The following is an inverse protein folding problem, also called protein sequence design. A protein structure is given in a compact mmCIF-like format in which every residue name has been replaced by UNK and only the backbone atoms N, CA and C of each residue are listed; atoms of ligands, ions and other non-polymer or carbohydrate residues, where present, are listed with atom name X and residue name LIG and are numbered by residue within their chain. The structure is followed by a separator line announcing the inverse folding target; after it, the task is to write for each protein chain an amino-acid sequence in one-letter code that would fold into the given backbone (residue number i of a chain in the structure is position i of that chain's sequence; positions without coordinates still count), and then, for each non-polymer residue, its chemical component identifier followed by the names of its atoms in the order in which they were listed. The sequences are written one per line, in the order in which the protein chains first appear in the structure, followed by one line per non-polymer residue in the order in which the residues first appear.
data_IF_226449201789
#
_entry.id   IF_226449201789
#
_cell.length_a   1.000
_cell.length_b   1.000
_cell.length_c   1.000
_cell.angle_alpha   90.00
_cell.angle_beta   90.00
_cell.angle_gamma   90.00
#
_symmetry.space_group_name_H-M   'P 1'
#
loop_
_entity.id
_entity.type
_entity.pdbx_description
1 polymer ?
#
# COMPACT_ATOMS: atom_id res chain seq x y z
N UNK A 1 6.59 -2.18 5.10
CA UNK A 1 5.66 -3.05 4.36
C UNK A 1 4.49 -3.72 5.48
N UNK A 2 5.11 -5.02 6.03
CA UNK A 2 4.30 -6.14 6.76
C UNK A 2 3.83 -4.99 7.86
N UNK A 3 4.93 -4.19 8.54
CA UNK A 3 4.69 -3.51 10.07
C UNK A 3 3.35 -2.62 9.52
N UNK A 4 3.43 -1.96 8.57
CA UNK A 4 2.10 -0.99 8.23
C UNK A 4 1.12 -1.72 7.77
N UNK A 5 0.84 -2.82 6.85
CA UNK A 5 -0.26 -3.72 6.64
C UNK A 5 -1.13 -3.80 8.01
N UNK A 6 -0.29 -3.77 9.41
CA UNK A 6 -0.89 -4.30 10.32
C UNK A 6 -1.78 -3.11 11.12
N UNK A 7 -0.65 -1.68 10.96
CA UNK A 7 -1.55 -0.81 11.12
C UNK A 7 -2.96 -0.18 10.27
N UNK A 8 -2.78 -0.14 8.63
CA UNK A 8 -3.81 -0.36 7.95
C UNK A 8 -4.99 -0.90 8.19
N UNK A 9 -4.48 -2.31 8.76
CA UNK A 9 -5.93 -3.08 9.12
C UNK A 9 -6.43 -2.54 10.87
N UNK A 10 -5.80 -2.33 11.80
CA UNK A 10 -5.95 -1.24 13.13
C UNK A 10 -6.71 -0.57 12.79
N UNK A 11 -6.06 0.51 11.71
CA UNK A 11 -6.84 2.10 11.61
C UNK A 11 -8.52 1.37 10.91
N UNK A 12 -8.33 1.01 10.04
CA UNK A 12 -9.51 0.29 9.31
C UNK A 12 -10.30 -0.57 10.00
N UNK A 13 -10.01 -0.95 11.29
CA UNK A 13 -11.23 -1.23 12.37
C UNK A 13 -11.50 -0.09 13.35
N UNK A 14 -10.61 1.06 13.45
CA UNK A 14 -10.84 1.80 14.37
C UNK A 14 -11.77 3.04 13.79
N UNK A 15 -12.06 3.35 12.63
CA UNK A 15 -12.77 4.03 11.66
C UNK A 15 -14.16 3.76 12.22
N UNK A 16 -14.73 4.93 13.31
CA UNK A 16 -16.21 5.09 13.30
C UNK A 16 -17.24 4.29 13.32
N UNK A 17 -18.26 3.68 14.38
CA UNK A 17 -19.33 2.96 14.23
C UNK A 17 -20.35 3.63 13.54
N UNK A 18 -20.69 4.80 13.11
CA UNK A 18 -22.10 5.29 12.74
C UNK A 18 -21.72 5.66 11.47
N UNK A 19 -21.52 4.43 10.84
CA UNK A 19 -22.12 4.74 9.17
C UNK A 19 -21.68 3.63 8.09
N UNK A 20 -22.27 2.80 7.81
CA UNK A 20 -22.74 2.90 6.02
C UNK A 20 -23.74 1.56 6.08
N UNK A 21 -24.94 1.41 5.72
CA UNK A 21 -26.07 0.86 5.51
C UNK A 21 -25.27 0.24 4.03
N UNK A 22 -25.28 -0.07 3.16
CA UNK A 22 -25.30 -0.72 1.96
C UNK A 22 -27.23 -1.45 1.89
N UNK A 23 -27.18 -0.95 0.70
CA UNK A 23 -28.84 -1.00 0.59
C UNK A 23 -29.70 -1.15 1.53
N UNK A 24 -29.52 -0.87 2.92
CA UNK A 24 -30.21 -0.81 3.79
C UNK A 24 -29.26 -2.01 4.96
N UNK A 25 -28.67 -2.56 4.84
CA UNK A 25 -27.71 -3.58 5.74
C UNK A 25 -26.46 -2.83 6.06
N UNK A 26 -26.44 -2.83 7.22
CA UNK A 26 -25.24 -2.51 8.29
C UNK A 26 -24.49 -3.61 7.93
N UNK A 27 -23.21 -3.05 7.35
CA UNK A 27 -22.07 -3.82 7.41
C UNK A 27 -21.01 -3.50 8.58
N UNK A 28 -20.38 -4.51 9.41
CA UNK A 28 -19.55 -4.08 10.25
C UNK A 28 -18.21 -3.90 10.13
N UNK A 29 -17.40 -2.84 10.82
CA UNK A 29 -16.03 -2.65 10.08
C UNK A 29 -15.10 -3.76 10.34
N UNK A 30 -15.21 -4.66 10.99
CA UNK A 30 -14.66 -6.02 10.69
C UNK A 30 -14.78 -6.60 9.53
N UNK A 31 -16.01 -6.64 8.79
CA UNK A 31 -16.13 -7.37 7.34
C UNK A 31 -16.00 -6.60 6.32
N UNK A 32 -16.11 -5.26 6.29
CA UNK A 32 -15.59 -4.21 5.78
C UNK A 32 -14.06 -4.29 5.42
N UNK A 33 -12.84 -4.21 6.33
CA UNK A 33 -11.67 -4.94 6.06
C UNK A 33 -11.25 -6.15 5.84
N UNK A 34 -12.05 -6.77 6.45
CA UNK A 34 -12.10 -8.25 5.95
C UNK A 34 -11.98 -9.09 4.34
N UNK A 35 -13.56 -8.04 3.91
CA UNK A 35 -13.37 -8.03 2.36
C UNK A 35 -12.60 -7.71 1.88
N UNK A 36 -11.93 -5.86 2.22
CA UNK A 36 -10.63 -5.56 1.53
C UNK A 36 -9.62 -6.08 1.49
N UNK A 37 -9.31 -7.09 2.44
CA UNK A 37 -7.82 -7.55 2.82
C UNK A 37 -7.97 -8.57 1.73
N UNK A 38 -9.62 -9.50 1.32
CA UNK A 38 -9.51 -10.72 0.53
C UNK A 38 -9.00 -10.25 -0.71
N UNK A 39 -9.91 -9.04 -1.00
CA UNK A 39 -9.89 -8.45 -2.36
C UNK A 39 -8.27 -8.17 -3.06
N UNK A 40 -7.52 -7.98 -1.72
CA UNK A 40 -6.15 -7.24 -1.88
C UNK A 40 -5.55 -8.03 -2.67
N UNK A 41 -5.47 -9.72 -1.89
CA UNK A 41 -4.75 -10.31 -1.77
C UNK A 41 -5.44 -11.20 -3.29
N UNK A 42 -6.70 -11.50 -3.83
CA UNK A 42 -7.19 -12.05 -4.78
C UNK A 42 -6.70 -10.99 -6.17
N UNK A 43 -6.86 -9.62 -5.50
CA UNK A 43 -5.88 -9.01 -6.75
C UNK A 43 -4.68 -8.94 -7.25
N UNK A 44 -3.43 -9.41 -6.33
CA UNK A 44 -2.44 -9.51 -6.76
C UNK A 44 -2.33 -10.76 -7.17
N UNK A 45 -2.74 -11.97 -6.45
CA UNK A 45 -3.23 -13.55 -7.61
C UNK A 45 -3.40 -13.31 -8.95
N UNK A 46 -4.26 -12.48 -8.88
CA UNK A 46 -5.35 -12.41 -10.26
C UNK A 46 -4.23 -11.66 -11.60
N UNK A 47 -3.40 -10.60 -10.96
CA UNK A 47 -3.07 -10.00 -11.31
C UNK A 47 -1.44 -10.80 -11.86
N UNK A 48 -1.20 -11.33 -11.14
CA UNK A 48 0.21 -12.27 -10.91
C UNK A 48 -0.28 -13.36 -12.28
N UNK A 49 -1.42 -14.18 -11.97
CA UNK A 49 -1.89 -15.25 -13.09
C UNK A 49 -2.19 -14.17 -14.79
N UNK A 50 -2.55 -13.37 -13.81
CA UNK A 50 -2.55 -12.62 -15.89
C UNK A 50 -1.63 -12.23 -16.14
N UNK A 51 -0.52 -11.91 -15.89
CA UNK A 51 1.04 -11.50 -16.15
C UNK A 51 1.72 -12.89 -16.61
N UNK A 52 1.57 -13.97 -15.88
CA UNK A 52 2.00 -15.38 -16.60
C UNK A 52 1.49 -15.64 -17.73
N UNK A 53 0.10 -15.33 -17.81
CA UNK A 53 -0.46 -15.37 -19.21
C UNK A 53 0.00 -14.80 -20.47
N UNK A 54 0.87 -13.72 -20.23
CA UNK A 54 1.44 -12.37 -21.33
C UNK A 54 2.69 -11.97 -21.47
N UNK A 55 3.25 -14.21 -21.61
CA UNK A 55 4.83 -13.47 -21.70
C UNK A 55 5.38 -13.24 -22.99
N UNK A 56 4.92 -12.37 -23.54
CA UNK A 56 5.33 -11.49 -24.62
C UNK A 56 4.88 -10.37 -24.14
N UNK A 57 4.37 -9.92 -23.11
CA UNK A 57 5.14 -8.56 -22.65
C UNK A 57 6.78 -8.15 -22.69
N UNK A 58 6.91 -6.94 -23.14
CA UNK A 58 8.40 -6.69 -22.95
C UNK A 58 8.27 -5.14 -22.19
N UNK A 59 9.23 -4.60 -21.46
CA UNK A 59 9.42 -3.99 -20.80
C UNK A 59 11.00 -3.08 -20.78
N UNK A 60 11.25 -2.65 -21.54
CA UNK A 60 12.53 -2.49 -22.43
C UNK A 60 13.23 -3.99 -22.88
N UNK A 61 13.87 -3.97 -21.82
CA UNK A 61 14.88 -5.50 -22.10
C UNK A 61 14.49 -6.62 -21.06
N UNK A 62 13.58 -6.41 -20.02
CA UNK A 62 12.80 -7.02 -18.86
C UNK A 62 12.48 -8.39 -19.78
N UNK A 63 12.26 -9.57 -19.51
CA UNK A 63 11.86 -10.40 -20.12
C UNK A 63 11.55 -11.91 -18.52
N UNK A 64 10.38 -12.23 -19.02
CA UNK A 64 10.23 -13.43 -17.56
C UNK A 64 10.41 -13.42 -16.53
N UNK A 65 10.41 -13.38 -15.34
CA UNK A 65 10.50 -12.97 -14.04
C UNK A 65 10.74 -12.05 -13.26
N UNK A 66 11.64 -11.45 -13.86
CA UNK A 66 11.90 -10.37 -13.75
C UNK A 66 11.42 -8.79 -14.09
N UNK A 67 10.56 -9.16 -15.21
CA UNK A 67 9.34 -8.27 -15.93
C UNK A 67 8.16 -8.35 -14.87
N UNK A 68 7.90 -9.76 -14.77
CA UNK A 68 6.86 -10.11 -13.75
C UNK A 68 6.88 -9.31 -12.50
N UNK A 69 8.02 -9.37 -11.48
CA UNK A 69 7.96 -8.78 -10.25
C UNK A 69 8.18 -6.84 -10.46
N UNK A 70 8.37 -6.68 -11.57
CA UNK A 70 8.83 -4.97 -11.52
C UNK A 70 7.60 -4.87 -11.90
N UNK A 71 6.77 -5.43 -12.67
CA UNK A 71 5.60 -5.13 -13.01
C UNK A 71 4.23 -5.44 -11.68
N UNK A 72 4.46 -6.01 -10.79
CA UNK A 72 3.78 -6.62 -9.69
C UNK A 72 4.05 -5.50 -9.10
N UNK A 73 5.35 -5.24 -9.00
CA UNK A 73 5.74 -4.01 -8.23
C UNK A 73 5.02 -2.93 -8.23
N UNK A 74 5.11 -2.18 -9.25
CA UNK A 74 4.40 -1.23 -9.98
C UNK A 74 3.27 -1.04 -9.53
N UNK A 75 2.36 -2.23 -10.18
CA UNK A 75 0.89 -2.67 -10.00
C UNK A 75 0.45 -2.24 -8.18
N UNK A 76 1.19 -3.17 -7.47
CA UNK A 76 0.49 -3.02 -6.24
C UNK A 76 1.01 -1.95 -5.53
N UNK A 77 2.07 -0.93 -5.89
CA UNK A 77 2.33 0.14 -4.87
C UNK A 77 2.04 1.39 -5.55
N UNK A 78 0.81 1.59 -6.80
CA UNK A 78 0.15 2.34 -7.19
C UNK A 78 -1.44 2.14 -6.68
N UNK A 79 -1.39 0.58 -6.32
CA UNK A 79 -2.86 0.73 -5.58
C UNK A 79 -2.45 1.02 -4.38
N UNK A 80 -1.62 0.60 -3.64
CA UNK A 80 -1.43 1.35 -2.05
C UNK A 80 -1.04 2.83 -2.28
N UNK A 81 -0.52 3.51 -2.99
CA UNK A 81 -0.78 5.09 -3.25
C UNK A 81 -1.86 5.89 -3.84
N UNK A 82 -3.10 4.84 -4.32
CA UNK A 82 -4.51 5.16 -4.37
C UNK A 82 -5.27 5.12 -3.64
N UNK A 83 -4.48 4.46 -2.43
CA UNK A 83 -5.76 4.08 -1.39
C UNK A 83 -5.40 5.46 -0.15
N UNK A 84 -3.84 6.03 -0.14
CA UNK A 84 -3.17 7.17 0.49
C UNK A 84 -3.95 8.20 -0.39
N UNK A 85 -3.94 8.23 -1.17
CA UNK A 85 -4.97 9.27 -1.79
C UNK A 85 -6.44 9.46 -1.49
N UNK A 86 -6.89 8.64 -0.40
CA UNK A 86 -8.13 8.40 -0.13
C UNK A 86 -8.23 9.04 1.12
N UNK A 87 -7.22 8.68 1.53
CA UNK A 87 -6.79 9.19 3.04
C UNK A 87 -6.60 10.75 3.16
N UNK A 88 -5.87 11.14 2.30
CA UNK A 88 -5.87 12.52 2.01
C UNK A 88 -6.64 13.02 1.64
N UNK A 89 -7.75 12.95 0.56
CA UNK A 89 -8.89 13.86 0.39
C UNK A 89 -9.97 13.99 1.56
N UNK A 90 -9.64 12.57 2.29
CA UNK A 90 -11.13 12.67 3.73
C UNK A 90 -10.47 13.15 4.69
N UNK A 91 -8.85 13.36 4.83
CA UNK A 91 -8.28 14.73 5.97
C UNK A 91 -8.45 15.79 5.79
N UNK A 92 -8.98 16.49 4.51
CA UNK A 92 -9.32 17.54 4.11
C UNK A 92 -10.77 17.98 4.63
N UNK A 93 -11.39 16.96 5.05
CA UNK A 93 -12.86 17.11 5.20
C UNK A 93 -13.01 17.39 6.67
N UNK A 94 -14.52 18.36 6.53
CA UNK A 94 -14.77 18.73 7.81
C UNK A 94 -14.34 19.94 8.71
N UNK A 95 -14.57 20.51 9.56
CA UNK A 95 -14.59 21.96 10.10
C UNK A 95 -12.71 22.37 10.13
N UNK A 96 -12.71 21.62 10.43
CA UNK A 96 -10.71 21.60 10.69
C UNK A 96 -10.06 20.55 9.71
N UNK A 97 -10.44 20.68 8.70
CA UNK A 97 -10.12 19.30 8.16
C UNK A 97 -8.66 20.27 7.12
N UNK A 98 -8.96 21.55 6.89
CA UNK A 98 -7.59 22.00 6.34
C UNK A 98 -6.58 22.16 7.38
N UNK A 99 -6.19 22.01 8.61
CA UNK A 99 -5.24 21.57 9.31
C UNK A 99 -4.29 20.35 9.58
N UNK A 100 -5.74 19.80 9.74
CA UNK A 100 -5.47 17.89 9.79
C UNK A 100 -4.89 17.18 8.23
N UNK A 101 -6.10 17.67 7.17
CA UNK A 101 -5.52 17.30 5.46
C UNK A 101 -3.93 17.62 5.56
N UNK A 102 -3.54 18.93 6.09
CA UNK A 102 -2.10 19.29 5.36
C UNK A 102 -1.25 18.83 6.73
N UNK A 103 -1.57 18.00 7.91
CA UNK A 103 -1.22 17.61 8.64
C UNK A 103 -0.50 16.03 8.29
N UNK A 104 -1.39 15.13 7.93
CA UNK A 104 -1.65 14.14 7.06
C UNK A 104 -0.65 13.90 6.10
N UNK A 105 -0.63 14.75 4.84
CA UNK A 105 0.14 15.27 3.55
C UNK A 105 1.11 15.49 4.09
N UNK A 106 1.67 16.03 4.90
CA UNK A 106 3.18 16.07 5.46
C UNK A 106 3.86 14.68 5.48
N UNK A 107 3.17 14.33 6.54
CA UNK A 107 3.77 13.15 7.35
C UNK A 107 3.64 12.08 6.29
N UNK A 108 2.52 11.72 5.16
CA UNK A 108 2.75 11.20 4.18
C UNK A 108 3.93 11.34 3.09
N UNK A 109 3.98 12.42 2.81
CA UNK A 109 5.17 13.02 2.53
C UNK A 109 6.26 12.53 2.66
N UNK A 110 6.53 12.57 3.94
CA UNK A 110 7.77 11.99 4.54
C UNK A 110 8.08 10.18 4.59
N UNK A 111 6.72 9.98 4.69
CA UNK A 111 6.37 8.42 4.17
C UNK A 111 6.71 7.58 2.88
N UNK A 112 6.70 8.02 1.46
CA UNK A 112 6.68 8.50 0.86
C UNK A 112 8.44 8.16 -0.10
N UNK A 113 8.95 9.09 0.73
CA UNK A 113 10.54 8.56 0.43
C UNK A 113 11.41 7.52 0.75
N UNK A 114 11.35 7.25 1.79
CA UNK A 114 11.50 5.54 1.94
C UNK A 114 10.75 4.49 0.85
N UNK A 115 9.67 4.46 1.09
CA UNK A 115 8.83 3.84 0.00
C UNK A 115 9.07 3.80 -1.85
N UNK A 116 9.32 5.06 -1.62
CA UNK A 116 9.89 5.36 -3.42
C UNK A 116 11.23 4.61 -3.51
N UNK A 117 12.14 5.03 -2.39
CA UNK A 117 13.21 4.71 -2.25
C UNK A 117 13.31 2.74 -2.40
N UNK A 118 12.54 2.33 -1.47
CA UNK A 118 11.87 0.36 -1.91
C UNK A 118 11.60 -0.31 -2.61
N UNK A 119 10.97 1.26 -4.29
CA UNK A 119 10.32 0.50 -5.04
C UNK A 119 11.96 1.00 -6.03
N UNK A 120 12.93 1.41 -5.61
CA UNK A 120 13.83 1.94 -6.87
C UNK A 120 14.83 0.58 -6.26
N UNK A 121 15.09 -0.02 -5.47
CA UNK A 121 16.11 -0.64 -4.94
C UNK A 121 15.61 -2.37 -5.20
N UNK A 122 13.75 -2.74 -5.60
CA UNK A 122 13.54 -3.65 -6.60
C UNK A 122 13.65 -3.14 -7.90
N UNK A 123 13.48 -2.79 -8.37
CA UNK A 123 13.99 -2.07 -9.69
C UNK A 123 15.24 -2.34 -10.32
N UNK A 124 16.15 -1.85 -9.98
CA UNK A 124 17.36 -1.83 -10.09
C UNK A 124 18.25 -3.03 -10.18
N UNK A 125 18.43 -3.79 -9.36
CA UNK A 125 18.80 -5.03 -9.33
C UNK A 125 18.46 -6.09 -11.12
N UNK A 126 16.94 -5.27 -10.96
CA UNK A 126 16.49 -5.67 -12.21
C UNK A 126 17.12 -5.95 -13.64
N UNK A 127 17.93 -4.53 -13.77
CA UNK A 127 18.04 -4.20 -14.82
C UNK A 127 17.33 -2.91 -15.41
N UNK A 128 16.54 -2.25 -14.34
CA UNK A 128 16.20 -0.82 -14.28
C UNK A 128 16.95 0.32 -14.26
N UNK A 129 17.24 0.98 -15.05
CA UNK A 129 18.52 2.24 -14.81
C UNK A 129 17.66 3.07 -13.52
N UNK A 130 19.09 4.00 -12.95
CA UNK A 130 18.89 4.64 -11.57
C UNK A 130 17.26 5.36 -11.81
N UNK A 131 17.80 6.54 -12.96
CA UNK A 131 16.65 7.44 -13.37
C UNK A 131 15.33 6.85 -13.45
N UNK A 132 15.04 5.75 -14.38
CA UNK A 132 14.20 5.10 -15.03
C UNK A 132 13.29 4.19 -13.16
N UNK A 133 14.28 3.87 -12.61
CA UNK A 133 13.61 3.48 -11.49
C UNK A 133 12.79 4.40 -10.50
N UNK A 134 13.60 5.80 -10.26
CA UNK A 134 13.30 6.84 -9.96
C UNK A 134 11.95 7.61 -10.45
N UNK A 135 11.74 7.33 -11.82
CA UNK A 135 10.55 7.67 -12.49
C UNK A 135 9.52 6.64 -12.30
N UNK A 136 10.15 5.13 -12.32
CA UNK A 136 9.03 4.74 -12.00
C UNK A 136 8.69 4.54 -10.60
N UNK A 137 9.11 5.42 -9.42
CA UNK A 137 8.75 5.32 -8.54
C UNK A 137 7.80 6.17 -7.91
N UNK A 138 8.48 7.68 -8.65
CA UNK A 138 7.26 8.89 -8.92
C UNK A 138 5.70 8.61 -9.03
N UNK A 139 6.08 7.88 -10.40
CA UNK A 139 4.50 6.85 -11.15
C UNK A 139 4.17 6.51 -10.32
N UNK A 140 4.26 5.70 -9.30
CA UNK A 140 3.57 4.90 -8.21
C UNK A 140 2.72 5.87 -7.59
N UNK A 141 3.70 6.74 -7.41
CA UNK A 141 2.81 7.63 -5.98
C UNK A 141 1.90 8.94 -6.76
N UNK A 142 1.75 8.76 -8.67
CA UNK A 142 0.52 9.83 -8.75
C UNK A 142 -1.15 9.15 -8.85
N UNK A 143 -1.20 8.43 -8.41
CA UNK A 143 -2.68 7.97 -7.46
C UNK A 143 -3.03 9.03 -6.28
N UNK A 144 -2.02 9.42 -5.63
CA UNK A 144 -2.27 10.12 -4.31
C UNK A 144 -2.93 11.88 -4.64
N UNK A 145 -2.17 12.33 -5.41
CA UNK A 145 -2.76 13.88 -5.98
C UNK A 145 -3.72 13.32 -6.78
N UNK A 146 -4.20 12.55 -7.34
CA UNK A 146 -5.47 12.05 -8.54
C UNK A 146 -6.57 11.85 -7.68
N UNK A 147 -6.43 11.06 -6.74
CA UNK A 147 -7.53 10.80 -6.22
C UNK A 147 -7.63 12.01 -4.44
N UNK A 148 -6.92 12.25 -4.00
CA UNK A 148 -7.34 13.08 -3.07
C UNK A 148 -8.09 14.34 -3.61
N UNK A 149 -8.14 15.09 -4.81
CA UNK A 149 -9.13 15.79 -4.94
C UNK A 149 -10.75 15.76 -4.79
N UNK A 150 -10.84 14.28 -5.79
CA UNK A 150 -12.32 13.86 -5.95
C UNK A 150 -12.52 13.30 -4.69
N UNK A 151 -12.07 12.47 -3.92
CA UNK A 151 -12.31 12.26 -2.54
C UNK A 151 -12.66 13.52 -1.53
N UNK A 152 -11.71 14.22 -1.87
CA UNK A 152 -12.65 15.79 -0.87
C UNK A 152 -13.50 16.07 -1.34
N UNK A 153 -13.76 16.35 -2.35
CA UNK A 153 -15.21 16.85 -3.36
C UNK A 153 -16.67 15.96 -2.43
N UNK A 154 -16.36 14.56 -3.03
CA UNK A 154 -17.31 13.77 -2.72
C UNK A 154 -17.40 12.94 -1.31
N UNK A 155 -16.30 13.17 -0.06
CA UNK A 155 -16.11 12.26 0.89
C UNK A 155 -17.13 11.48 1.24
N UNK A 156 -18.06 12.08 1.40
CA UNK A 156 -19.63 10.97 1.89
C UNK A 156 -19.65 9.68 1.27
N UNK A 157 -18.98 9.56 -0.01
CA UNK A 157 -19.34 8.82 -0.92
C UNK A 157 -18.31 7.88 -0.21
N UNK A 158 -17.30 7.97 -0.03
CA UNK A 158 -15.70 7.71 0.05
C UNK A 158 -15.23 7.23 1.06
N UNK A 159 -15.93 7.56 2.42
CA UNK A 159 -15.82 6.81 3.63
C UNK A 159 -16.09 5.60 3.92
N UNK A 160 -17.11 5.21 3.25
CA UNK A 160 -17.50 3.66 3.43
C UNK A 160 -15.92 3.10 2.72
N UNK A 161 -15.51 3.12 1.94
CA UNK A 161 -14.94 2.45 1.18
C UNK A 161 -13.28 2.72 1.59
N UNK A 162 -13.44 3.83 2.40
CA UNK A 162 -12.16 3.98 3.41
C UNK A 162 -11.31 2.40 4.33
N UNK A 163 -12.48 1.70 4.74
CA UNK A 163 -12.20 0.44 5.56
C UNK A 163 -11.37 -0.29 4.31
N UNK A 164 -12.24 -0.57 3.53
CA UNK A 164 -12.41 -1.84 2.63
C UNK A 164 -11.06 -1.16 1.84
N UNK A 165 -10.66 -0.09 1.60
CA UNK A 165 -9.90 0.23 0.39
C UNK A 165 -8.02 0.12 1.79
N UNK A 166 -8.48 0.15 2.91
CA UNK A 166 -7.20 0.02 3.88
C UNK A 166 -7.01 -1.52 4.39
N UNK A 167 -8.15 -1.93 4.30
CA UNK A 167 -8.02 -3.58 4.11
C UNK A 167 -7.44 -4.10 2.79
N UNK A 168 -7.54 -3.66 1.61
CA UNK A 168 -7.40 -3.86 0.52
C UNK A 168 -5.70 -3.60 0.18
N UNK A 169 -5.82 -2.75 0.53
CA UNK A 169 -4.13 -2.25 0.72
C UNK A 169 -2.95 -3.06 1.31
N UNK A 170 -3.43 -3.52 2.85
CA UNK A 170 -3.05 -4.40 3.76
C UNK A 170 -2.53 -6.00 3.41
N UNK A 171 -3.84 -6.50 2.49
CA UNK A 171 -4.02 -7.35 1.63
C UNK A 171 -2.97 -7.70 0.82
N UNK A 172 -3.28 -6.39 0.08
CA UNK A 172 -2.24 -6.80 -1.21
C UNK A 172 -0.40 -6.75 -0.83
N UNK A 173 -0.10 -5.74 0.21
CA UNK A 173 0.73 -5.52 0.64
C UNK A 173 1.38 -6.68 1.36
N UNK A 174 0.63 -6.88 2.30
CA UNK A 174 1.49 -8.36 3.18
C UNK A 174 1.42 -9.90 2.16
N UNK A 175 0.35 -9.91 0.89
CA UNK A 175 1.01 -10.98 -0.07
C UNK A 175 2.26 -10.57 -1.10
N UNK A 176 2.36 -9.63 -1.16
CA UNK A 176 3.76 -9.28 -2.11
C UNK A 176 4.93 -9.11 -1.32
N UNK A 177 4.73 -8.54 0.07
CA UNK A 177 6.04 -8.97 1.15
C UNK A 177 6.35 -9.91 1.03
N UNK A 178 5.15 -11.50 1.53
CA UNK A 178 5.57 -12.28 1.78
C UNK A 178 5.82 -13.69 0.71
N UNK A 179 5.16 -13.27 -0.35
CA UNK A 179 5.52 -14.27 -1.60
C UNK A 179 6.26 -13.80 -2.44
N UNK A 180 6.26 -12.51 -2.56
CA UNK A 180 7.70 -11.68 -3.77
C UNK A 180 8.66 -12.02 -3.16
N UNK A 181 8.40 -10.60 -2.38
CA UNK A 181 9.92 -9.94 -1.32
C UNK A 181 10.94 -10.65 -0.69
N UNK A 182 10.01 -11.29 0.21
CA UNK A 182 10.70 -12.35 1.45
C UNK A 182 10.75 -13.55 0.25
N UNK A 183 10.50 -13.99 -0.12
CA UNK A 183 11.09 -15.63 -1.02
C UNK A 183 11.52 -15.28 -2.22
N UNK A 184 11.94 -13.93 -2.49
CA UNK A 184 13.11 -13.36 -3.05
C UNK A 184 14.54 -13.62 -2.49
N UNK A 185 13.98 -12.57 -1.12
CA UNK A 185 15.42 -12.46 -0.11
C UNK A 185 16.23 -13.87 0.18
N UNK A 186 15.01 -14.89 0.26
CA UNK A 186 15.89 -15.89 0.65
C UNK A 186 16.50 -16.93 -0.47
N UNK A 187 16.25 -16.65 -1.58
CA UNK A 187 17.21 -16.65 -2.90
C UNK A 187 19.02 -16.46 -2.45
N UNK A 188 18.18 -15.50 -2.23
CA UNK A 188 19.88 -14.81 -2.31
C UNK A 188 20.38 -14.38 -1.15
N UNK A 189 19.80 -14.60 0.05
CA UNK A 189 20.43 -14.51 1.69
C UNK A 189 20.46 -16.29 2.28
N UNK A 190 20.30 -16.05 3.59
CA UNK A 190 20.49 -17.45 4.07
C UNK A 190 19.54 -17.21 4.79
N UNK A 191 18.76 -18.69 5.11
CA UNK A 191 17.22 -18.45 5.71
C UNK A 191 17.26 -17.59 6.84
N UNK A 192 17.84 -17.62 7.58
CA UNK A 192 18.80 -17.00 9.14
C UNK A 192 18.46 -15.61 8.81
N UNK A 193 19.67 -15.11 8.12
CA UNK A 193 19.70 -13.88 7.84
C UNK A 193 18.75 -13.28 7.60
N UNK A 194 17.58 -13.80 6.53
CA UNK A 194 16.43 -12.98 6.06
C UNK A 194 15.75 -13.15 7.11
N UNK A 195 15.67 -14.11 7.76
CA UNK A 195 14.77 -13.98 9.54
C UNK A 195 15.45 -13.17 10.09
N UNK A 196 16.15 -12.69 10.59
CA UNK A 196 16.87 -11.61 11.73
C UNK A 196 16.79 -10.28 11.16
N UNK A 197 16.96 -10.51 9.91
CA UNK A 197 16.62 -9.25 9.50
C UNK A 197 15.12 -8.24 9.22
N UNK A 198 14.35 -9.53 8.50
CA UNK A 198 13.04 -9.06 8.24
C UNK A 198 12.04 -9.45 9.86
N UNK A 199 12.71 -9.45 10.82
CA UNK A 199 11.90 -9.56 12.44
C UNK A 199 12.99 -8.56 12.88
N UNK A 200 13.83 -7.73 12.51
CA UNK A 200 14.44 -6.18 13.26
C UNK A 200 13.77 -5.14 12.04
N UNK A 201 13.38 -5.56 11.07
CA UNK A 201 12.87 -4.62 10.17
C UNK A 201 11.64 -4.18 10.57
N UNK A 202 10.70 -5.44 10.95
CA UNK A 202 9.53 -5.50 11.75
C UNK A 202 9.10 -4.68 13.09
N UNK A 203 9.80 -4.74 13.73
CA UNK A 203 10.42 -4.40 15.28
C UNK A 203 10.43 -3.09 15.21
N UNK A 204 11.50 -2.87 14.33
CA UNK A 204 12.05 -1.13 14.01
C UNK A 204 10.36 -0.45 13.40
N UNK A 205 9.72 -1.04 12.64
CA UNK A 205 8.88 -0.17 12.00
C UNK A 205 7.26 -0.20 12.64
N UNK A 206 7.37 -0.85 13.57
CA UNK A 206 6.73 -1.05 14.50
C UNK A 206 6.92 0.12 15.55
N UNK A 207 8.36 -0.06 16.18
CA UNK A 207 8.80 1.38 17.59
C UNK A 207 8.37 2.70 17.02
N UNK A 208 8.69 2.55 15.63
CA UNK A 208 8.76 3.96 14.40
C UNK A 208 7.47 4.52 14.24
N UNK A 209 6.79 3.48 14.65
CA UNK A 209 5.02 4.15 14.18
C UNK A 209 4.58 4.11 15.11
N UNK A 210 4.94 3.79 16.52
CA UNK A 210 4.56 4.39 18.04
C UNK A 210 5.07 5.67 18.24
N UNK A 211 6.27 5.50 18.08
CA UNK A 211 6.85 7.18 18.37
C UNK A 211 6.48 8.18 17.41
N UNK A 212 5.51 7.83 16.05
CA UNK A 212 4.87 9.31 15.30
C UNK A 212 3.80 9.39 15.92
N UNK A 213 3.14 8.14 16.30
CA UNK A 213 1.52 8.25 16.48
C UNK A 213 1.24 8.21 17.98
N UNK A 214 1.28 9.13 18.51
CA UNK A 214 1.22 8.87 20.61
C UNK A 214 0.44 8.49 20.44
N UNK A 215 -0.68 8.10 20.12
CA UNK A 215 -2.31 8.00 20.37
C UNK A 215 -3.02 6.41 21.82
N UNK A 216 -1.78 6.10 21.76
CA UNK A 216 -1.28 5.21 23.26
C UNK A 216 -1.22 5.76 24.27
N UNK A 217 -1.24 7.20 24.52
CA UNK A 217 -1.36 7.39 26.18
C UNK A 217 -2.47 8.73 26.28
#
# INVERSE_FOLDING_TARGET
MLSASFGLMEEGVSLDPDGSTILGMGIDHYTRVAAGFLLGMWFVVSTKSWVEKHEDLKFGELKGKDLRKVFLMVAVMTLHSFTEGLGIGVAFTGREGAHLGAFISASLAMHNVPEGLAVALVLMPRGVTGLRATLWSIFTSMPQPLIAVPVFMFARHFIFWRSVGLGFAAGSMIWVTCFELLADAIKELSLSTTGIVTTVSLVGGHLLRQWIDPRDE
#
